data_IF_557529011233
#
_entry.id   IF_557529011233
#
_cell.length_a   1.000
_cell.length_b   1.000
_cell.length_c   1.000
_cell.angle_alpha   90.00
_cell.angle_beta   90.00
_cell.angle_gamma   90.00
#
_symmetry.space_group_name_H-M   'P 1'
#
loop_
_entity.id
_entity.type
_entity.pdbx_description
1 polymer ?
#
# COMPACT_ATOMS: atom_id res chain seq x y z
N UNK A 1 -1.19 -23.11 78.28
CA UNK A 1 -1.66 -22.51 76.74
C UNK A 1 -1.23 -22.93 75.76
N UNK A 2 -1.64 -23.36 74.39
CA UNK A 2 -1.23 -24.01 73.74
C UNK A 2 -2.13 -22.95 72.46
N UNK A 3 -0.98 -22.52 71.66
CA UNK A 3 -1.28 -21.44 70.52
C UNK A 3 -0.03 -21.91 69.13
N UNK A 4 -0.22 -23.19 68.34
CA UNK A 4 0.76 -22.97 67.68
C UNK A 4 -0.04 -22.36 65.99
N UNK A 5 0.35 -21.00 65.64
CA UNK A 5 -0.30 -20.44 64.56
C UNK A 5 0.34 -20.87 63.06
N UNK A 6 -0.03 -21.65 61.87
CA UNK A 6 0.31 -21.80 60.89
C UNK A 6 -0.59 -20.94 59.97
N UNK A 7 0.75 -20.44 59.51
CA UNK A 7 0.58 -19.76 58.12
C UNK A 7 0.85 -20.15 57.10
N UNK A 8 -0.28 -20.51 56.14
CA UNK A 8 -0.37 -20.73 54.59
C UNK A 8 -0.23 -19.66 54.03
N UNK A 9 0.98 -19.68 52.85
CA UNK A 9 1.02 -19.33 51.84
C UNK A 9 0.17 -19.91 50.84
N UNK A 10 -0.24 -18.66 49.68
CA UNK A 10 -1.00 -19.01 48.73
C UNK A 10 -0.46 -18.57 47.58
N UNK A 11 -0.42 -19.62 46.78
CA UNK A 11 0.57 -20.07 45.18
C UNK A 11 -0.44 -19.28 44.28
N UNK A 12 -0.43 -18.02 43.81
CA UNK A 12 -0.73 -17.61 42.76
C UNK A 12 -0.60 -17.82 41.53
N UNK A 13 -0.39 -18.77 40.91
CA UNK A 13 -0.52 -19.06 39.83
C UNK A 13 -1.03 -18.29 38.58
N UNK A 14 0.13 -17.59 37.91
CA UNK A 14 -0.30 -16.12 36.55
C UNK A 14 -0.52 -17.14 35.71
N UNK A 15 -1.36 -17.79 34.97
CA UNK A 15 -1.11 -18.16 33.59
C UNK A 15 -1.31 -17.41 32.79
N UNK A 16 0.03 -17.10 32.10
CA UNK A 16 0.52 -16.03 31.09
C UNK A 16 0.08 -16.86 29.90
N UNK A 17 -0.67 -16.59 29.44
CA UNK A 17 -1.31 -17.04 27.83
C UNK A 17 -0.21 -16.22 26.92
N UNK A 18 0.01 -17.54 25.71
CA UNK A 18 1.09 -16.26 24.90
C UNK A 18 0.73 -15.83 24.18
N UNK A 19 0.34 -14.46 24.08
CA UNK A 19 0.08 -13.42 22.93
C UNK A 19 0.89 -13.87 21.83
N UNK A 20 0.20 -14.67 21.25
CA UNK A 20 0.48 -14.48 19.33
C UNK A 20 0.37 -13.42 18.52
N UNK A 21 1.34 -12.43 19.26
CA UNK A 21 1.42 -10.48 18.00
C UNK A 21 1.36 -11.24 16.94
N UNK A 22 0.49 -10.96 15.78
CA UNK A 22 0.51 -11.42 14.73
C UNK A 22 1.13 -10.37 14.03
N UNK A 23 2.38 -10.20 13.52
CA UNK A 23 3.46 -9.27 12.63
C UNK A 23 2.29 -9.25 11.49
N UNK A 24 2.10 -7.74 11.48
CA UNK A 24 1.63 -6.92 10.77
C UNK A 24 3.03 -6.43 9.90
N UNK A 25 2.77 -6.75 8.60
CA UNK A 25 3.63 -6.68 7.64
C UNK A 25 3.31 -5.37 7.40
N UNK A 26 4.65 -4.58 7.01
CA UNK A 26 4.13 -3.39 6.25
C UNK A 26 5.50 -3.29 4.54
N UNK A 27 4.67 -3.29 3.67
CA UNK A 27 5.05 -2.84 2.36
C UNK A 27 5.48 -1.02 2.36
N UNK A 28 6.54 -0.54 2.11
CA UNK A 28 6.74 0.75 1.50
C UNK A 28 6.75 1.11 0.24
N UNK A 29 6.13 2.14 -0.61
CA UNK A 29 5.54 2.49 -1.37
C UNK A 29 6.49 3.65 -1.85
N UNK A 30 7.81 3.64 -2.47
CA UNK A 30 8.16 5.40 -2.70
C UNK A 30 7.97 5.95 -4.19
N UNK A 31 8.43 6.94 -4.51
CA UNK A 31 8.29 7.32 -6.33
C UNK A 31 7.02 7.18 -6.44
N UNK A 32 5.94 6.95 -5.85
CA UNK A 32 4.89 6.81 -6.60
C UNK A 32 4.52 8.23 -7.30
N UNK A 33 3.98 7.55 -8.88
CA UNK A 33 3.74 9.04 -9.69
C UNK A 33 2.78 8.57 -10.60
N UNK A 34 1.92 9.51 -11.18
CA UNK A 34 1.13 9.37 -12.23
C UNK A 34 1.35 10.06 -12.88
N UNK A 35 0.96 10.06 -14.62
CA UNK A 35 0.32 11.33 -15.55
C UNK A 35 -0.71 10.46 -16.19
N UNK A 36 -1.58 11.68 -16.95
CA UNK A 36 -2.34 11.67 -17.62
C UNK A 36 -1.96 12.99 -18.55
N UNK A 37 -1.83 12.38 -20.12
CA UNK A 37 -0.97 12.64 -21.12
C UNK A 37 -1.88 13.75 -22.01
N UNK A 38 -1.35 15.33 -22.63
CA UNK A 38 -2.59 15.98 -23.17
C UNK A 38 -3.36 15.67 -24.18
N UNK A 39 -2.78 15.05 -25.13
CA UNK A 39 -2.57 14.81 -26.58
C UNK A 39 -3.01 12.95 -26.32
N UNK A 40 -2.72 12.57 -26.01
CA UNK A 40 -3.14 11.00 -25.99
C UNK A 40 -3.77 10.30 -25.53
N UNK A 41 -4.96 9.61 -25.33
CA UNK A 41 -5.92 8.91 -24.58
C UNK A 41 -5.27 7.84 -23.48
N UNK A 42 -3.82 8.14 -22.87
CA UNK A 42 -3.01 7.50 -21.97
C UNK A 42 -2.38 8.03 -20.76
N UNK A 43 -2.76 7.09 -19.97
CA UNK A 43 -2.25 7.61 -18.77
C UNK A 43 -0.91 6.54 -17.94
N UNK A 44 -0.04 6.52 -17.21
CA UNK A 44 1.00 6.05 -16.61
C UNK A 44 0.50 6.15 -15.23
N UNK A 45 1.26 5.21 -14.39
CA UNK A 45 1.72 4.83 -12.65
C UNK A 45 2.98 4.17 -12.81
N UNK A 46 3.52 4.54 -11.61
CA UNK A 46 4.66 4.54 -11.61
C UNK A 46 5.45 4.39 -9.73
N UNK A 47 6.13 3.23 -9.16
CA UNK A 47 6.60 3.56 -7.93
C UNK A 47 7.63 2.48 -7.75
N UNK A 48 8.15 2.49 -6.78
CA UNK A 48 9.37 1.54 -6.50
C UNK A 48 8.77 0.83 -4.97
N UNK A 49 8.42 -0.70 -5.09
CA UNK A 49 8.20 -1.21 -3.73
C UNK A 49 9.35 -1.79 -3.04
N UNK A 50 9.40 -1.19 -2.02
CA UNK A 50 9.77 -1.97 -0.94
C UNK A 50 9.52 -3.00 0.52
N UNK A 51 9.90 -3.86 0.23
CA UNK A 51 9.55 -4.75 1.61
C UNK A 51 10.47 -5.34 2.50
N UNK A 52 10.55 -4.62 3.62
CA UNK A 52 11.50 -4.53 4.94
C UNK A 52 11.74 -5.68 5.20
N UNK A 53 10.49 -6.68 5.57
CA UNK A 53 10.63 -7.61 5.74
C UNK A 53 12.01 -8.99 5.18
N UNK A 54 11.75 -8.94 4.43
CA UNK A 54 12.52 -9.70 3.33
C UNK A 54 13.44 -9.01 2.34
N UNK A 55 13.73 -7.69 2.61
CA UNK A 55 14.75 -7.00 1.81
C UNK A 55 14.72 -6.88 0.44
N UNK A 56 13.41 -6.56 -0.13
CA UNK A 56 13.49 -6.86 -1.39
C UNK A 56 13.07 -5.48 -1.70
N UNK A 57 13.62 -5.11 -3.61
CA UNK A 57 12.82 -3.96 -3.69
C UNK A 57 12.61 -4.19 -5.27
N UNK A 58 11.45 -3.74 -6.03
CA UNK A 58 11.16 -4.24 -7.17
C UNK A 58 9.86 -3.03 -7.73
N UNK A 59 10.24 -2.63 -8.85
CA UNK A 59 10.00 -1.21 -9.70
C UNK A 59 8.42 -1.85 -10.18
N UNK A 60 7.29 -0.90 -9.86
CA UNK A 60 6.00 -1.30 -10.68
C UNK A 60 5.64 -0.47 -11.55
N UNK A 61 5.49 -0.58 -12.98
CA UNK A 61 4.36 0.49 -13.40
C UNK A 61 3.25 -0.08 -14.55
N UNK A 62 2.29 0.81 -14.72
CA UNK A 62 1.26 0.53 -16.10
C UNK A 62 0.99 1.76 -16.26
N UNK A 63 0.84 1.42 -17.62
CA UNK A 63 -0.04 2.89 -18.89
C UNK A 63 -1.29 1.49 -18.79
N UNK A 64 -2.19 2.96 -19.35
CA UNK A 64 -4.02 2.70 -19.42
C UNK A 64 -4.47 3.34 -20.34
N UNK A 65 -5.17 2.83 -21.07
CA UNK A 65 -5.48 3.71 -22.21
C UNK A 65 -6.68 4.61 -21.24
N UNK A 66 -6.84 5.93 -21.39
CA UNK A 66 -8.19 6.62 -20.49
C UNK A 66 -9.58 6.79 -21.37
N UNK A 67 -8.95 6.51 -22.60
CA UNK A 67 -10.58 6.24 -23.31
C UNK A 67 -11.74 5.29 -23.10
N UNK A 68 -10.56 4.13 -22.81
CA UNK A 68 -11.04 2.60 -22.35
C UNK A 68 -12.61 2.72 -21.60
N UNK A 69 -13.51 2.06 -21.96
CA UNK A 69 -14.66 1.59 -21.30
C UNK A 69 -14.28 0.67 -19.95
N UNK A 70 -13.11 0.02 -19.76
CA UNK A 70 -12.79 -0.77 -19.25
C UNK A 70 -11.48 -0.55 -18.53
N UNK A 71 -11.42 0.02 -17.74
CA UNK A 71 -10.45 0.71 -16.77
C UNK A 71 -9.53 -0.33 -15.44
N UNK A 72 -8.48 -0.76 -15.29
CA UNK A 72 -7.37 -1.34 -15.42
C UNK A 72 -7.96 -1.40 -13.65
N UNK A 73 -8.58 -2.78 -13.12
CA UNK A 73 -8.88 -3.14 -12.08
C UNK A 73 -7.82 -3.63 -10.67
N UNK A 74 -8.56 -4.61 -10.18
CA UNK A 74 -7.85 -5.22 -9.28
C UNK A 74 -6.45 -6.44 -9.51
N UNK A 75 -5.51 -5.99 -9.99
CA UNK A 75 -4.17 -6.82 -9.52
C UNK A 75 -3.95 -7.66 -10.67
N UNK A 76 -4.07 -7.12 -12.23
CA UNK A 76 -3.32 -7.99 -13.18
C UNK A 76 -2.13 -7.56 -13.00
N UNK A 77 -1.09 -6.84 -12.54
CA UNK A 77 -0.02 -6.18 -13.35
C UNK A 77 1.05 -6.57 -12.38
N UNK A 78 2.09 -7.33 -12.75
CA UNK A 78 3.46 -7.58 -12.40
C UNK A 78 4.25 -6.33 -12.16
N UNK A 79 4.59 -6.57 -10.93
CA UNK A 79 6.07 -5.19 -10.99
C UNK A 79 7.16 -6.08 -11.81
N UNK A 80 8.50 -5.31 -12.08
CA UNK A 80 9.43 -5.94 -13.08
C UNK A 80 10.32 -7.17 -12.57
N UNK A 81 10.18 -7.70 -11.61
CA UNK A 81 10.93 -8.81 -10.66
C UNK A 81 10.16 -9.91 -10.63
N UNK A 82 8.60 -9.53 -10.41
CA UNK A 82 7.30 -10.25 -10.85
C UNK A 82 7.05 -11.28 -9.33
N UNK A 83 7.67 -10.82 -8.28
CA UNK A 83 7.41 -11.14 -7.15
C UNK A 83 5.70 -10.57 -6.18
N UNK A 84 5.93 -9.43 -6.56
CA UNK A 84 4.37 -8.66 -6.18
C UNK A 84 3.32 -8.26 -7.51
N UNK A 85 2.28 -8.21 -7.66
CA UNK A 85 1.39 -7.78 -8.77
C UNK A 85 0.86 -6.49 -7.83
N UNK A 86 -0.11 -5.34 -8.74
CA UNK A 86 -0.77 -4.26 -8.28
C UNK A 86 -1.86 -3.82 -9.02
N UNK A 87 -2.85 -3.72 -8.82
CA UNK A 87 -4.45 -2.40 -9.44
C UNK A 87 -4.47 -1.72 -8.49
N UNK A 88 -5.90 -1.99 -8.76
CA UNK A 88 -7.29 -0.85 -8.33
C UNK A 88 -7.90 -1.28 -7.76
N UNK A 89 -8.69 -1.19 -6.99
CA UNK A 89 -10.09 -2.01 -5.87
C UNK A 89 -11.23 -1.40 -7.05
N UNK A 90 -10.94 -0.51 -7.05
CA UNK A 90 -12.35 0.21 -7.85
C UNK A 90 -12.02 0.48 -9.06
N UNK A 91 -10.89 0.33 -9.45
CA UNK A 91 -10.16 0.73 -10.50
C UNK A 91 -9.90 2.31 -10.79
N UNK A 92 -9.25 3.10 -11.93
CA UNK A 92 -8.25 4.18 -11.76
C UNK A 92 -8.88 5.14 -12.79
N UNK A 93 -10.45 5.78 -12.89
CA UNK A 93 -10.92 6.40 -13.43
C UNK A 93 -10.77 7.40 -13.29
N UNK A 94 -10.10 7.94 -11.95
CA UNK A 94 -9.61 9.29 -11.56
C UNK A 94 -8.20 9.01 -10.60
N UNK A 95 -6.94 9.77 -11.28
CA UNK A 95 -5.68 9.62 -10.67
C UNK A 95 -5.64 10.46 -9.84
N UNK A 96 -6.39 11.32 -9.29
CA UNK A 96 -6.70 12.47 -8.05
C UNK A 96 -7.17 11.52 -7.04
N UNK A 97 -7.82 10.58 -7.10
CA UNK A 97 -8.24 9.75 -5.75
C UNK A 97 -8.44 7.67 -6.63
N UNK A 98 -7.63 7.36 -6.66
CA UNK A 98 -7.95 5.94 -6.30
C UNK A 98 -7.50 5.04 -4.85
N UNK A 99 -8.04 3.47 -4.77
CA UNK A 99 -7.24 2.78 -4.35
C UNK A 99 -6.21 1.82 -4.72
N UNK A 100 -4.73 2.00 -4.18
CA UNK A 100 -3.80 0.99 -4.74
C UNK A 100 -3.98 -0.07 -4.20
N UNK A 101 -3.82 -1.19 -4.74
CA UNK A 101 -3.81 -2.79 -4.23
C UNK A 101 -2.27 -3.12 -4.78
N UNK A 102 -1.86 -3.81 -3.79
CA UNK A 102 -0.50 -4.44 -3.92
C UNK A 102 -0.44 -5.92 -2.87
N UNK A 103 -0.33 -6.83 -3.99
CA UNK A 103 0.08 -8.25 -2.94
C UNK A 103 1.31 -8.93 -3.51
N UNK A 104 1.28 -9.94 -3.40
CA UNK A 104 2.55 -11.54 -3.64
C UNK A 104 2.03 -12.00 -4.49
N UNK A 105 2.52 -12.36 -5.58
CA UNK A 105 1.87 -13.32 -6.64
C UNK A 105 2.07 -14.94 -6.02
N UNK A 106 2.57 -15.26 -4.84
CA UNK A 106 1.76 -16.70 -4.17
C UNK A 106 0.80 -16.50 -3.09
N UNK A 107 0.17 -15.18 -3.08
CA UNK A 107 -0.90 -14.89 -2.43
C UNK A 107 -0.16 -14.59 -0.79
N UNK A 108 0.66 -14.53 -0.25
CA UNK A 108 1.23 -14.95 1.10
C UNK A 108 0.79 -13.51 1.77
N UNK A 109 0.58 -12.45 0.86
CA UNK A 109 0.65 -10.91 1.81
C UNK A 109 -0.20 -10.33 0.42
N UNK A 110 -1.53 -9.40 1.11
CA UNK A 110 -2.18 -8.69 0.01
C UNK A 110 -2.53 -7.55 1.05
N UNK A 111 -2.42 -5.94 0.58
CA UNK A 111 -2.20 -5.16 1.32
C UNK A 111 -3.05 -3.47 0.34
N UNK A 112 -3.63 -2.68 0.89
CA UNK A 112 -4.27 -1.89 -0.08
C UNK A 112 -4.33 -0.65 0.82
N UNK A 113 -4.04 0.49 0.12
CA UNK A 113 -4.04 1.96 0.68
C UNK A 113 -4.91 2.79 0.06
N UNK A 114 -5.53 3.93 0.61
CA UNK A 114 -5.89 4.96 -0.44
C UNK A 114 -5.32 6.01 -0.31
N UNK A 115 -5.15 6.28 -2.14
CA UNK A 115 -4.31 7.88 -2.31
C UNK A 115 -5.54 8.84 -2.82
N UNK A 116 -5.02 9.83 -2.45
CA UNK A 116 -6.45 11.01 -2.19
C UNK A 116 -5.98 12.65 -2.43
N UNK A 117 -5.76 13.17 -3.52
CA UNK A 117 -5.58 14.97 -3.15
C UNK A 117 -6.36 15.52 -2.59
N UNK A 118 -7.80 14.92 -2.21
CA UNK A 118 -8.51 15.66 -1.52
C UNK A 118 -8.52 16.19 -0.26
N UNK A 119 -7.34 15.47 0.65
CA UNK A 119 -7.58 15.87 1.74
C UNK A 119 -7.40 17.02 2.61
N UNK A 120 -7.10 17.32 3.23
CA UNK A 120 -7.19 18.80 4.11
C UNK A 120 -5.11 19.21 3.80
N UNK A 121 -4.71 18.02 3.78
CA UNK A 121 -3.09 18.05 3.98
C UNK A 121 -2.51 16.86 2.89
N UNK A 122 -2.86 16.49 1.59
CA UNK A 122 -2.80 15.58 0.94
C UNK A 122 -1.15 15.11 0.69
N UNK A 123 -0.78 14.27 0.84
CA UNK A 123 0.51 13.48 0.50
C UNK A 123 0.66 13.47 -0.65
N UNK A 124 -0.73 13.10 -1.69
CA UNK A 124 -0.54 12.93 -3.02
C UNK A 124 -1.32 14.27 -3.72
N UNK A 125 -0.39 15.02 -4.29
CA UNK A 125 -0.21 16.04 -5.08
C UNK A 125 -0.02 16.07 -6.62
N UNK A 126 -1.31 16.58 -6.96
CA UNK A 126 -1.44 16.73 -8.28
C UNK A 126 -1.63 18.21 -8.90
N UNK A 127 -0.78 18.05 -9.86
CA UNK A 127 -0.07 19.58 -10.59
C UNK A 127 -1.00 19.68 -11.62
N UNK A 128 -1.83 20.34 -12.81
CA UNK A 128 -2.05 20.55 -13.83
C UNK A 128 -1.29 21.42 -14.95
N UNK A 129 -1.24 20.93 -16.34
CA UNK A 129 -0.17 21.47 -17.44
C UNK A 129 1.45 21.37 -16.47
N UNK A 130 1.65 20.79 -15.95
CA UNK A 130 3.27 20.86 -15.46
C UNK A 130 3.88 21.09 -16.32
N UNK A 131 4.65 20.55 -17.80
CA UNK A 131 5.02 20.61 -18.58
C UNK A 131 4.60 20.40 -19.85
N UNK A 132 5.03 20.57 -20.60
CA UNK A 132 4.33 20.59 -22.44
C UNK A 132 4.11 19.19 -22.34
N UNK A 133 3.15 18.89 -22.71
CA UNK A 133 2.44 17.35 -23.32
C UNK A 133 1.95 16.26 -21.34
N UNK A 134 2.14 16.87 -21.05
CA UNK A 134 1.58 16.30 -19.45
C UNK A 134 0.56 17.14 -18.92
N UNK A 135 -0.99 16.80 -18.99
CA UNK A 135 -2.36 17.77 -18.84
C UNK A 135 -2.40 17.42 -16.79
N UNK A 136 -2.23 16.14 -16.84
CA UNK A 136 -1.85 16.37 -15.41
C UNK A 136 -0.97 15.36 -14.69
N UNK A 137 -0.43 15.55 -13.54
CA UNK A 137 1.13 14.82 -13.11
C UNK A 137 0.70 14.88 -11.69
N UNK A 138 0.58 14.02 -10.76
CA UNK A 138 0.41 13.66 -10.05
C UNK A 138 1.56 12.80 -8.67
N UNK A 139 2.51 13.63 -7.65
CA UNK A 139 3.26 12.40 -7.29
C UNK A 139 3.13 12.16 -5.58
N UNK A 140 3.46 11.30 -4.68
CA UNK A 140 3.48 11.29 -3.22
C UNK A 140 4.65 11.47 -2.24
N UNK A 141 4.73 12.70 -1.70
CA UNK A 141 5.59 13.31 -0.84
C UNK A 141 5.49 11.74 -0.07
N UNK A 142 6.84 11.38 0.17
CA UNK A 142 7.28 10.72 0.92
C UNK A 142 7.59 9.03 0.80
N UNK A 143 6.99 8.26 1.56
CA UNK A 143 6.58 7.01 1.44
C UNK A 143 5.15 6.37 1.70
N UNK A 144 4.85 6.09 1.01
CA UNK A 144 3.49 5.50 1.15
C UNK A 144 3.27 3.96 2.03
N UNK A 145 3.37 3.54 3.40
CA UNK A 145 2.81 2.45 4.00
C UNK A 145 1.53 1.88 3.71
N UNK A 146 1.53 0.74 3.32
CA UNK A 146 0.46 -0.41 2.83
C UNK A 146 0.61 -1.82 3.97
N UNK A 147 -0.47 -1.76 5.09
CA UNK A 147 -0.58 -3.13 5.97
C UNK A 147 -0.62 -4.22 4.67
N UNK A 148 -0.12 -5.42 4.78
CA UNK A 148 -0.12 -6.70 4.41
C UNK A 148 -0.17 -7.89 5.32
#
# INVERSE_FOLDING_TARGET
MKFLSTIQFLAITTLASPITLKQTQTLEIQNLSANHYSNVTLSNLQFTLHNPTINIIDNCNMSWNTSSEIQPGLAPQKCQRGQFEFGFRYGIGDIERFTLVVQQVNGSAQGSSVVSAYRRDPDWICLWNPVRGIQEHCVWNGILRVEV
#
